data_IF_825281174015
#
_entry.id   IF_825281174015
#
_cell.length_a   1.000
_cell.length_b   1.000
_cell.length_c   1.000
_cell.angle_alpha   90.00
_cell.angle_beta   90.00
_cell.angle_gamma   90.00
#
_symmetry.space_group_name_H-M   'P 1'
#
loop_
_entity.id
_entity.type
_entity.pdbx_description
1 polymer ?
#
# COMPACT_ATOMS: atom_id res chain seq x y z
N UNK A 1 12.36 4.41 5.97
CA UNK A 1 12.97 4.68 4.60
C UNK A 1 12.00 5.01 3.56
N UNK A 2 11.19 4.75 3.32
CA UNK A 2 9.63 4.74 2.72
C UNK A 2 8.84 5.71 3.18
N UNK A 3 8.48 4.96 4.60
CA UNK A 3 7.33 5.56 5.65
C UNK A 3 7.74 6.92 6.24
N UNK A 4 9.09 7.21 6.10
CA UNK A 4 9.13 8.37 6.27
C UNK A 4 9.16 9.67 5.86
N UNK A 5 9.41 9.57 4.98
CA UNK A 5 9.29 10.47 3.44
C UNK A 5 8.06 11.53 3.65
N UNK A 6 8.91 12.54 3.27
CA UNK A 6 7.26 13.62 3.25
C UNK A 6 6.19 13.01 2.12
N UNK A 7 7.02 12.44 1.35
CA UNK A 7 5.63 12.03 0.02
C UNK A 7 4.78 10.51 0.71
N UNK A 8 5.60 10.38 1.60
CA UNK A 8 4.93 8.91 2.26
C UNK A 8 3.51 9.46 3.22
N UNK A 9 3.98 10.49 3.74
CA UNK A 9 2.89 11.03 4.98
C UNK A 9 1.99 12.26 4.21
N UNK A 10 2.40 12.62 2.92
CA UNK A 10 1.52 13.06 2.43
C UNK A 10 0.37 11.96 1.46
N UNK A 11 0.72 10.90 1.47
CA UNK A 11 -0.38 10.04 1.06
C UNK A 11 -0.90 9.40 1.88
N UNK A 12 -0.55 9.22 3.49
CA UNK A 12 -1.58 9.30 4.18
C UNK A 12 -2.45 9.84 4.85
N UNK A 13 -1.94 11.61 4.87
CA UNK A 13 -2.57 12.58 4.45
C UNK A 13 -4.12 12.53 3.53
N UNK A 14 -3.67 12.17 2.21
CA UNK A 14 -4.22 11.89 0.96
C UNK A 14 -5.20 10.48 1.18
N UNK A 15 -5.04 9.54 2.02
CA UNK A 15 -5.85 8.57 2.19
C UNK A 15 -6.94 9.02 3.56
N UNK A 16 -6.86 9.79 4.44
CA UNK A 16 -7.56 10.20 5.39
C UNK A 16 -8.18 11.36 5.22
N UNK A 17 -8.40 12.04 3.75
CA UNK A 17 -8.94 13.06 3.47
C UNK A 17 -9.72 12.71 2.61
N UNK A 18 -9.80 11.20 2.12
CA UNK A 18 -10.74 10.46 1.57
C UNK A 18 -11.23 8.78 1.73
N UNK A 19 -11.04 8.94 3.60
CA UNK A 19 -12.03 8.06 4.61
C UNK A 19 -13.25 7.66 3.86
N UNK A 20 -14.03 8.92 3.48
CA UNK A 20 -15.69 8.86 3.02
C UNK A 20 -15.90 7.54 2.38
N UNK A 21 -14.72 7.57 1.14
CA UNK A 21 -15.04 5.66 0.38
C UNK A 21 -14.97 4.95 1.24
N UNK A 22 -14.41 4.91 2.33
CA UNK A 22 -14.50 3.52 3.32
C UNK A 22 -15.74 3.77 4.03
N UNK A 23 -16.32 4.73 4.27
CA UNK A 23 -17.63 4.59 5.13
C UNK A 23 -18.83 4.15 4.84
N UNK A 24 -18.89 3.73 3.41
CA UNK A 24 -19.71 2.68 2.68
C UNK A 24 -19.86 1.08 2.74
N UNK A 25 -20.88 0.01 2.88
CA UNK A 25 -20.82 -0.94 3.12
C UNK A 25 -21.66 -1.17 2.11
N UNK A 26 -22.51 0.08 1.40
CA UNK A 26 -23.67 -0.25 0.27
C UNK A 26 -22.94 -0.12 -1.18
N UNK A 27 -22.57 -1.47 -1.80
CA UNK A 27 -22.12 -1.79 -3.44
C UNK A 27 -21.78 -3.12 -3.71
N UNK A 28 -21.50 -3.72 -4.62
CA UNK A 28 -20.81 -4.54 -5.33
C UNK A 28 -19.46 -4.99 -4.36
N UNK A 29 -19.49 -6.14 -3.27
CA UNK A 29 -18.73 -6.25 -3.15
C UNK A 29 -18.35 -8.11 -3.24
N UNK A 30 -16.93 -7.93 -2.96
CA UNK A 30 -16.19 -9.60 -3.25
C UNK A 30 -16.24 -10.13 -1.94
N UNK A 31 -15.49 -11.43 -1.94
CA UNK A 31 -15.56 -12.10 -0.65
C UNK A 31 -13.98 -12.19 0.08
N UNK A 32 -13.47 -10.69 -0.33
CA UNK A 32 -11.99 -10.72 0.46
C UNK A 32 -12.23 -9.16 0.43
N UNK A 33 -11.83 -9.02 2.11
CA UNK A 33 -11.79 -7.96 2.99
C UNK A 33 -10.30 -6.67 2.57
N UNK A 34 -10.77 -5.50 3.09
CA UNK A 34 -10.50 -4.29 2.63
C UNK A 34 -8.74 -4.92 2.81
N UNK A 35 -8.29 -5.90 4.38
CA UNK A 35 -7.18 -6.33 4.69
C UNK A 35 -6.48 -6.91 3.73
N UNK A 36 -6.87 -7.75 3.32
CA UNK A 36 -6.92 -8.78 1.77
C UNK A 36 -6.48 -8.39 0.69
N UNK A 37 -7.09 -7.42 0.15
CA UNK A 37 -7.06 -6.95 -0.99
C UNK A 37 -5.32 -5.52 -0.92
N UNK A 38 -5.10 -5.03 -0.06
CA UNK A 38 -4.42 -3.96 0.72
C UNK A 38 -2.84 -5.19 0.58
N UNK A 39 -3.03 -5.97 1.36
CA UNK A 39 -1.79 -6.99 1.22
C UNK A 39 -1.44 -7.57 0.02
N UNK A 40 -2.68 -7.70 -0.40
CA UNK A 40 -2.03 -8.74 -2.01
C UNK A 40 -1.62 -7.04 -2.73
N UNK A 41 -1.94 -6.53 -3.07
CA UNK A 41 -1.79 -5.53 -4.04
C UNK A 41 -0.28 -4.85 -3.34
N UNK A 42 -0.08 -4.66 -2.01
CA UNK A 42 1.22 -4.35 -1.60
C UNK A 42 2.48 -5.25 -2.20
N UNK A 43 2.06 -6.94 -1.76
CA UNK A 43 3.06 -7.83 -1.90
C UNK A 43 3.40 -8.06 -3.28
N UNK A 44 2.45 -7.89 -4.15
CA UNK A 44 2.33 -8.02 -5.06
C UNK A 44 3.35 -6.60 -6.03
N UNK A 45 3.05 -5.35 -5.40
CA UNK A 45 4.30 -4.94 -5.94
C UNK A 45 5.35 -4.33 -5.29
N UNK A 46 5.72 -5.13 -4.34
CA UNK A 46 7.50 -5.30 -3.90
C UNK A 46 7.73 -6.16 -4.36
N UNK A 47 7.15 -7.53 -4.96
CA UNK A 47 7.78 -8.46 -5.92
C UNK A 47 8.14 -8.02 -7.26
N UNK A 48 6.99 -7.38 -7.58
CA UNK A 48 7.60 -6.59 -9.19
C UNK A 48 8.62 -5.58 -8.75
N UNK A 49 8.78 -4.99 -8.27
CA UNK A 49 10.06 -4.20 -7.68
C UNK A 49 11.49 -4.89 -7.70
N UNK A 50 11.22 -6.39 -6.97
CA UNK A 50 12.46 -7.40 -6.87
C UNK A 50 12.73 -8.03 -8.39
N UNK A 51 11.71 -8.02 -9.21
CA UNK A 51 11.57 -8.44 -10.13
C UNK A 51 12.23 -7.62 -11.50
N UNK A 52 11.88 -6.11 -11.43
CA UNK A 52 13.10 -4.92 -11.61
C UNK A 52 13.70 -4.51 -11.42
N UNK A 53 14.46 -5.21 -10.56
CA UNK A 53 15.77 -4.33 -9.74
C UNK A 53 16.48 -6.10 -9.76
N UNK A 54 17.28 -7.03 -10.25
CA UNK A 54 17.76 -8.40 -9.96
C UNK A 54 18.75 -8.28 -9.08
N UNK A 55 20.12 -7.36 -9.62
CA UNK A 55 21.09 -6.67 -8.69
C UNK A 55 20.74 -5.91 -7.30
N UNK A 56 19.60 -5.73 -6.99
CA UNK A 56 19.26 -5.33 -5.36
C UNK A 56 20.02 -6.27 -4.72
N UNK A 57 20.79 -6.11 -3.58
CA UNK A 57 21.44 -6.89 -2.56
C UNK A 57 20.58 -7.21 -1.62
N UNK A 58 20.46 -8.27 -1.30
CA UNK A 58 19.54 -8.68 0.10
C UNK A 58 19.18 -8.50 0.97
N UNK A 59 20.22 -7.63 1.60
CA UNK A 59 20.13 -6.78 2.18
C UNK A 59 19.24 -5.31 2.33
N UNK A 60 19.04 -4.99 1.25
CA UNK A 60 18.23 -3.95 0.48
C UNK A 60 16.46 -4.11 0.89
N UNK A 61 16.85 -5.38 0.03
CA UNK A 61 15.25 -6.51 -0.07
C UNK A 61 14.58 -6.30 1.23
N UNK A 62 15.68 -7.36 2.20
CA UNK A 62 15.27 -6.90 3.60
C UNK A 62 14.48 -5.98 4.05
N UNK A 63 14.83 -5.04 3.93
CA UNK A 63 14.56 -3.22 4.61
C UNK A 63 12.94 -2.62 3.49
N UNK A 64 13.10 -3.54 2.63
CA UNK A 64 11.89 -2.88 1.92
C UNK A 64 11.17 -4.02 2.15
N UNK A 65 11.13 -4.85 2.20
CA UNK A 65 9.86 -6.01 2.71
C UNK A 65 9.66 -5.52 4.20
N UNK A 66 10.30 -5.26 5.06
CA UNK A 66 9.94 -4.35 6.27
C UNK A 66 9.52 -3.06 6.15
N UNK A 67 9.85 -1.98 4.94
CA UNK A 67 8.49 -1.30 5.04
C UNK A 67 7.48 -1.31 4.07
N UNK A 68 7.40 -2.70 3.44
CA UNK A 68 6.27 -2.83 3.23
C UNK A 68 5.14 -3.21 4.73
N UNK A 69 5.86 -3.95 5.38
CA UNK A 69 4.98 -4.05 6.23
C UNK A 69 4.35 -3.04 6.76
N UNK A 70 5.34 -2.07 7.35
CA UNK A 70 4.96 -1.00 7.91
C UNK A 70 3.98 -0.27 7.19
N UNK A 71 3.56 0.12 5.98
CA UNK A 71 3.03 -0.08 5.17
C UNK A 71 1.27 -0.14 5.04
N UNK A 72 1.38 -1.79 5.28
CA UNK A 72 0.26 -2.59 5.73
C UNK A 72 -0.37 -1.97 7.39
N UNK A 73 0.86 -2.09 8.00
CA UNK A 73 -0.07 -2.01 9.35
C UNK A 73 -0.41 -0.27 10.20
N UNK A 74 0.10 0.77 8.66
CA UNK A 74 -0.49 1.98 8.90
C UNK A 74 -1.44 1.97 8.15
N UNK A 75 -1.87 1.87 7.29
CA UNK A 75 -3.47 1.28 6.39
C UNK A 75 -4.24 1.05 7.51
N UNK A 76 -3.65 0.01 8.04
CA UNK A 76 -4.89 -0.86 8.59
C UNK A 76 -5.40 0.19 10.13
N UNK A 77 -4.05 0.99 10.70
CA UNK A 77 -4.95 1.93 11.99
C UNK A 77 -4.95 3.05 11.22
N UNK A 78 -5.18 3.24 9.80
CA UNK A 78 -6.10 4.64 9.34
C UNK A 78 -7.26 4.19 8.99
N UNK A 79 -7.59 2.99 8.71
CA UNK A 79 -9.03 2.38 8.00
C UNK A 79 -9.60 1.94 8.94
N UNK A 80 -9.09 1.56 10.14
CA UNK A 80 -9.35 0.67 11.55
C UNK A 80 -10.68 -0.11 11.38
N UNK A 81 -11.69 0.29 11.87
CA UNK A 81 -13.47 -0.17 11.46
C UNK A 81 -13.48 -0.60 10.04
N UNK A 82 -13.15 -0.17 8.90
CA UNK A 82 -12.99 -0.44 7.56
C UNK A 82 -12.51 -1.83 7.37
N UNK A 83 -10.96 -2.21 7.97
CA UNK A 83 -10.15 -2.49 7.29
C UNK A 83 -10.57 -4.11 7.55
N UNK A 84 -11.37 -4.75 8.14
CA UNK A 84 -11.74 -5.88 8.48
C UNK A 84 -13.01 -6.22 7.40
N UNK A 85 -13.65 -5.11 7.07
CA UNK A 85 -14.61 -5.34 6.02
C UNK A 85 -14.58 -5.88 4.68
N UNK A 86 -15.45 -6.77 4.17
CA UNK A 86 -15.50 -6.94 2.68
C UNK A 86 -15.30 -5.35 1.37
N UNK A 87 -14.47 -5.63 0.75
CA UNK A 87 -13.99 -4.34 -0.33
C UNK A 87 -15.06 -4.17 -1.43
N UNK A 88 -15.43 -3.11 -1.52
CA UNK A 88 -16.35 -2.60 -2.87
C UNK A 88 -15.63 -2.34 -3.94
N UNK A 89 -16.11 -2.54 -4.99
CA UNK A 89 -15.56 -2.14 -6.22
C UNK A 89 -14.52 -1.05 -6.85
N UNK A 90 -15.57 0.11 -5.63
CA UNK A 90 -14.94 1.62 -5.24
C UNK A 90 -13.72 1.75 -4.67
N UNK A 91 -14.00 1.11 -3.39
CA UNK A 91 -12.48 0.63 -2.60
C UNK A 91 -11.49 0.11 -3.20
N UNK A 92 -11.34 -0.92 -3.86
CA UNK A 92 -10.55 -1.57 -4.79
C UNK A 92 -10.30 -0.61 -5.84
N UNK A 93 -11.02 -0.20 -6.51
CA UNK A 93 -10.26 0.93 -7.35
C UNK A 93 -9.49 2.18 -6.92
N UNK A 94 -9.91 2.72 -5.50
CA UNK A 94 -9.25 4.18 -4.78
C UNK A 94 -7.63 3.20 -4.34
N UNK A 95 -8.26 1.96 -3.78
CA UNK A 95 -6.77 1.11 -3.26
C UNK A 95 -5.86 1.23 -4.67
N UNK A 96 -6.08 0.85 -5.53
CA UNK A 96 -5.11 0.22 -6.37
C UNK A 96 -4.52 1.73 -7.13
N UNK A 97 -5.22 2.79 -6.89
CA UNK A 97 -4.23 4.40 -7.34
C UNK A 97 -3.08 4.33 -6.20
N UNK A 98 -4.25 4.53 -5.17
CA UNK A 98 -3.33 4.77 -3.64
C UNK A 98 -2.10 3.88 -3.86
N UNK A 99 -1.82 2.48 -3.57
CA UNK A 99 -0.96 2.07 -3.42
C UNK A 99 0.02 1.57 -4.74
N UNK A 100 -0.22 2.12 -6.10
CA UNK A 100 0.59 2.53 -7.54
C UNK A 100 1.30 3.99 -7.00
N UNK A 101 0.84 4.90 -6.01
CA UNK A 101 1.55 6.11 -5.73
C UNK A 101 2.53 5.49 -4.47
N UNK A 102 2.01 4.45 -3.74
CA UNK A 102 2.89 3.90 -3.10
C UNK A 102 4.19 3.23 -3.32
N UNK A 103 4.05 2.64 -3.90
CA UNK A 103 5.04 1.83 -5.06
C UNK A 103 6.12 2.99 -5.66
N UNK A 104 5.84 4.08 -6.47
CA UNK A 104 6.35 5.24 -6.47
C UNK A 104 7.99 5.18 -5.74
N UNK A 105 7.20 5.76 -4.60
CA UNK A 105 7.80 6.08 -3.50
C UNK A 105 9.03 4.70 -3.39
N UNK A 106 8.79 3.40 -3.23
CA UNK A 106 9.64 2.54 -3.69
C UNK A 106 10.56 2.47 -4.21
N UNK A 107 10.11 2.89 -5.42
CA UNK A 107 10.92 3.01 -6.77
C UNK A 107 12.25 3.92 -6.91
N UNK A 108 11.82 5.45 -6.02
CA UNK A 108 12.53 6.14 -5.90
C UNK A 108 13.49 5.80 -5.02
N UNK A 109 13.37 4.94 -3.53
CA UNK A 109 13.85 4.38 -2.77
C UNK A 109 14.88 3.51 -3.39
N UNK A 110 14.51 2.36 -3.97
CA UNK A 110 15.20 1.92 -4.90
C UNK A 110 16.68 2.52 -6.12
N UNK A 111 16.25 3.35 -6.60
CA UNK A 111 17.05 4.54 -7.47
C UNK A 111 17.73 4.90 -6.37
N UNK A 112 18.02 5.01 -5.43
CA UNK A 112 19.32 5.64 -4.69
C UNK A 112 20.27 4.60 -4.22
N UNK A 113 20.49 3.00 -4.26
CA UNK A 113 20.82 1.92 -4.54
C UNK A 113 21.67 1.94 -5.59
N UNK A 114 21.67 1.85 -6.79
CA UNK A 114 22.07 2.17 -8.11
C UNK A 114 23.46 2.69 -8.33
#
# INVERSE_FOLDING_TARGET
MVVETDGYLALIEHLALNLDVFTSADGDTGAESIEDVVTDMVSSNIMAIFEQNPELHSSVRFKLLKEADSVVEDLGEVLAGAWTKPATNEQITFLDEYIALVKNLFDVAVATYD
#
